data_IF_624428758435
#
_entry.id   IF_624428758435
#
_cell.length_a   1.000
_cell.length_b   1.000
_cell.length_c   1.000
_cell.angle_alpha   90.00
_cell.angle_beta   90.00
_cell.angle_gamma   90.00
#
_symmetry.space_group_name_H-M   'P 1'
#
loop_
_entity.id
_entity.type
_entity.pdbx_description
1 polymer ?
#
# COMPACT_ATOMS: atom_id res chain seq x y z
N UNK A 1 9.30 12.77 -2.46
CA UNK A 1 10.10 12.87 -1.05
C UNK A 1 11.26 13.58 -1.25
N UNK A 2 12.30 13.86 -1.48
CA UNK A 2 12.84 14.71 -1.70
C UNK A 2 12.74 16.33 -2.37
N UNK A 3 12.11 16.15 -2.95
CA UNK A 3 11.19 17.51 -3.73
C UNK A 3 10.49 18.11 -2.74
N UNK A 4 10.20 17.79 -2.01
CA UNK A 4 9.02 18.16 -0.96
C UNK A 4 9.31 18.72 0.40
N UNK A 5 10.98 18.32 0.12
CA UNK A 5 11.66 18.58 1.80
C UNK A 5 11.57 16.94 2.63
N UNK A 6 11.01 16.09 2.47
CA UNK A 6 10.43 15.20 3.19
C UNK A 6 11.65 14.12 3.15
N UNK A 7 11.90 13.49 4.43
CA UNK A 7 12.89 12.58 4.68
C UNK A 7 11.94 11.21 4.62
N UNK A 8 12.35 10.14 3.65
CA UNK A 8 11.71 8.83 3.62
C UNK A 8 12.85 7.93 3.94
N UNK A 9 12.80 7.16 4.50
CA UNK A 9 13.30 5.65 4.75
C UNK A 9 12.57 4.25 4.98
N UNK A 10 13.43 3.45 3.41
CA UNK A 10 12.84 2.23 3.88
C UNK A 10 13.70 1.22 4.23
N UNK A 11 12.82 0.72 5.57
CA UNK A 11 13.67 -0.15 6.62
C UNK A 11 12.77 -1.65 6.80
N UNK A 12 13.75 -2.63 6.37
CA UNK A 12 13.58 -3.75 6.71
C UNK A 12 13.90 -4.84 7.96
N UNK A 13 12.95 -4.34 9.14
CA UNK A 13 13.35 -4.57 10.52
C UNK A 13 13.79 -6.06 10.38
N UNK A 14 13.67 -6.92 9.35
CA UNK A 14 14.49 -8.40 9.69
C UNK A 14 16.15 -8.49 9.43
N UNK A 15 15.99 -7.48 8.99
CA UNK A 15 17.89 -7.32 8.68
C UNK A 15 18.28 -7.28 9.94
N UNK A 16 19.53 -7.98 10.48
CA UNK A 16 20.38 -7.73 11.51
C UNK A 16 20.29 -6.04 11.75
N UNK A 17 20.37 -5.64 13.45
CA UNK A 17 20.56 -4.27 13.33
C UNK A 17 19.60 -2.90 13.04
N UNK A 18 18.57 -3.69 12.11
CA UNK A 18 17.26 -2.83 12.38
C UNK A 18 16.56 -3.03 13.44
N UNK A 19 16.32 -3.28 14.47
CA UNK A 19 16.15 -3.20 15.57
C UNK A 19 15.00 -2.09 16.06
N UNK A 20 13.97 -2.17 17.38
CA UNK A 20 13.62 -1.28 17.65
C UNK A 20 14.14 0.00 18.04
N UNK A 21 15.58 -0.23 18.80
CA UNK A 21 16.60 0.74 18.71
C UNK A 21 17.06 2.05 17.45
N UNK A 22 16.97 1.01 16.54
CA UNK A 22 17.56 1.99 15.88
C UNK A 22 16.90 2.28 14.58
N UNK A 23 15.42 1.58 14.94
CA UNK A 23 14.12 2.58 14.58
C UNK A 23 13.80 3.98 15.32
N UNK A 24 14.07 3.98 16.47
CA UNK A 24 14.10 5.23 17.86
C UNK A 24 15.58 6.08 17.34
N UNK A 25 16.41 5.98 16.76
CA UNK A 25 17.62 6.27 16.00
C UNK A 25 17.45 7.18 15.10
N UNK A 26 16.31 6.73 13.96
CA UNK A 26 15.97 7.48 12.68
C UNK A 26 14.57 8.19 13.44
N UNK A 27 14.76 8.72 14.16
CA UNK A 27 13.58 9.73 14.90
C UNK A 27 14.42 10.74 15.70
N UNK A 28 15.65 10.82 15.63
CA UNK A 28 16.51 11.76 16.89
C UNK A 28 16.44 11.27 17.99
N UNK A 29 15.61 9.97 18.26
CA UNK A 29 15.26 9.52 19.71
C UNK A 29 14.39 9.66 20.23
N UNK A 30 13.54 10.80 20.06
CA UNK A 30 12.26 10.93 20.30
C UNK A 30 11.15 9.77 20.38
N UNK A 31 11.25 8.99 19.05
CA UNK A 31 10.28 8.13 18.65
C UNK A 31 9.53 8.72 17.57
N UNK A 32 8.19 8.12 17.48
CA UNK A 32 7.26 8.83 16.19
C UNK A 32 5.93 9.25 16.85
N UNK A 33 5.62 10.84 16.34
CA UNK A 33 4.09 10.92 16.56
C UNK A 33 2.94 9.76 16.00
N UNK A 34 3.39 9.11 14.73
CA UNK A 34 2.15 8.50 14.71
C UNK A 34 2.59 6.83 14.13
N UNK A 35 2.55 5.67 14.50
CA UNK A 35 2.79 4.70 13.39
C UNK A 35 1.10 3.53 13.07
N UNK A 36 1.40 3.50 11.87
CA UNK A 36 0.67 2.64 11.53
C UNK A 36 0.72 1.77 11.08
N UNK A 37 0.23 0.65 11.73
CA UNK A 37 0.28 -0.80 11.80
C UNK A 37 -0.95 -1.51 10.52
N UNK A 38 0.32 -2.07 9.90
CA UNK A 38 -1.30 -2.88 8.61
C UNK A 38 -0.86 -4.37 8.74
N UNK A 39 0.32 -5.22 9.52
CA UNK A 39 0.73 -6.53 9.93
C UNK A 39 -0.01 -7.32 11.06
N UNK A 40 -0.65 -8.00 11.10
CA UNK A 40 -1.24 -8.47 12.04
C UNK A 40 -0.10 -9.60 12.75
N UNK A 41 0.67 -9.34 12.81
CA UNK A 41 1.97 -9.97 13.65
C UNK A 41 2.23 -9.35 14.70
N UNK A 42 2.16 -10.04 16.12
CA UNK A 42 2.54 -9.69 16.97
C UNK A 42 4.17 -9.18 17.41
N UNK A 43 5.05 -9.58 17.24
CA UNK A 43 6.16 -8.89 17.17
C UNK A 43 6.35 -7.28 16.59
N UNK A 44 5.60 -7.51 15.21
CA UNK A 44 5.77 -6.08 14.63
C UNK A 44 4.52 -5.30 15.46
N UNK A 45 3.60 -5.46 16.02
CA UNK A 45 2.19 -4.83 16.80
C UNK A 45 3.03 -4.20 18.30
N UNK A 46 4.36 -5.53 19.20
CA UNK A 46 5.11 -4.78 20.04
C UNK A 46 5.84 -3.64 19.43
N UNK A 47 6.72 -3.88 18.64
CA UNK A 47 7.71 -3.05 18.24
C UNK A 47 7.13 -1.74 17.44
N UNK A 48 6.13 -1.95 17.22
CA UNK A 48 5.12 -0.53 16.49
C UNK A 48 4.70 0.77 18.12
N UNK A 49 4.24 -0.05 19.37
CA UNK A 49 4.52 0.46 20.21
C UNK A 49 5.07 0.92 21.11
N UNK A 50 7.07 0.37 20.59
CA UNK A 50 7.59 0.51 21.59
C UNK A 50 8.32 1.67 20.67
N UNK A 51 8.21 2.13 19.79
CA UNK A 51 8.94 3.02 18.92
C UNK A 51 8.21 4.30 19.30
N UNK A 52 6.63 4.23 19.91
CA UNK A 52 6.30 5.88 19.61
C UNK A 52 6.71 6.89 20.60
N UNK A 53 6.87 8.09 20.35
CA UNK A 53 7.21 9.29 20.97
C UNK A 53 6.30 9.31 22.26
N UNK A 54 6.45 10.97 22.15
CA UNK A 54 5.59 11.67 23.55
C UNK A 54 4.69 12.11 23.39
N UNK A 55 3.14 11.28 23.75
CA UNK A 55 1.51 11.85 22.84
C UNK A 55 1.58 10.97 21.60
N UNK A 56 2.44 10.12 21.12
CA UNK A 56 2.25 9.09 20.13
C UNK A 56 1.19 8.71 20.21
N UNK A 57 0.20 8.28 18.65
CA UNK A 57 -0.61 7.27 18.43
C UNK A 57 -0.16 6.29 17.68
N UNK A 58 -0.28 5.25 18.00
CA UNK A 58 -0.18 3.36 17.42
C UNK A 58 -1.88 3.59 17.07
N UNK A 59 -2.33 3.48 15.34
CA UNK A 59 -3.32 2.81 14.43
C UNK A 59 -3.23 1.64 14.13
N UNK A 60 -3.74 0.65 14.79
CA UNK A 60 -4.05 -0.22 14.44
C UNK A 60 -4.63 -0.84 13.34
N UNK A 61 -4.50 -0.53 11.93
CA UNK A 61 -5.23 -1.12 10.77
C UNK A 61 -5.52 -2.14 10.70
N UNK A 62 -4.33 -3.05 10.77
CA UNK A 62 -4.59 -4.76 10.30
C UNK A 62 -5.62 -5.09 11.43
N UNK A 63 -6.05 -6.07 10.03
CA UNK A 63 -7.59 -7.08 10.38
C UNK A 63 -7.21 -8.34 10.64
N UNK A 64 -6.69 -8.70 12.08
CA UNK A 64 -6.32 -9.97 12.44
C UNK A 64 -7.62 -11.28 12.02
N UNK A 65 -7.72 -12.04 11.75
CA UNK A 65 -8.54 -13.11 11.53
C UNK A 65 -9.01 -14.14 12.65
N UNK A 66 -7.60 -13.85 13.65
CA UNK A 66 -8.23 -14.76 14.41
C UNK A 66 -8.76 -13.70 15.73
N UNK A 67 -9.72 -13.60 16.54
CA UNK A 67 -10.37 -13.28 17.76
C UNK A 67 -9.51 -12.82 18.90
N UNK A 68 -8.66 -14.00 19.40
CA UNK A 68 -8.12 -13.87 20.12
C UNK A 68 -6.76 -13.21 20.16
N UNK A 69 -6.05 -13.20 19.07
CA UNK A 69 -5.12 -12.36 18.24
C UNK A 69 -4.60 -10.87 19.48
N UNK A 70 -3.69 -10.89 19.94
CA UNK A 70 -3.13 -10.17 21.51
C UNK A 70 -1.47 -10.02 21.57
N UNK A 71 -1.52 -8.64 21.91
CA UNK A 71 0.11 -8.35 21.55
C UNK A 71 0.16 -7.55 23.31
N UNK A 72 1.79 -7.34 23.63
CA UNK A 72 1.83 -6.68 24.45
C UNK A 72 1.80 -5.17 24.06
N UNK A 73 1.60 -4.18 25.58
CA UNK A 73 1.83 -2.82 25.40
C UNK A 73 2.45 -2.26 26.63
N UNK A 74 3.08 -0.93 26.22
CA UNK A 74 4.01 -0.80 27.75
C UNK A 74 3.17 0.32 28.14
N UNK A 75 2.17 -0.49 28.85
CA UNK A 75 0.98 0.78 30.05
C UNK A 75 1.88 1.65 31.24
N UNK A 76 3.15 2.06 30.92
CA UNK A 76 3.84 2.92 31.64
C UNK A 76 3.98 3.85 30.57
N UNK A 77 4.20 3.61 29.42
CA UNK A 77 4.49 4.92 28.04
C UNK A 77 3.19 5.59 28.09
N UNK A 78 1.76 4.72 28.41
CA UNK A 78 0.26 5.29 28.24
C UNK A 78 0.16 6.45 29.34
N UNK A 79 0.80 6.01 31.00
CA UNK A 79 0.59 6.66 31.82
C UNK A 79 1.35 7.94 31.48
N UNK A 80 2.88 7.74 31.28
CA UNK A 80 3.48 9.24 31.33
C UNK A 80 4.41 9.60 29.98
N UNK A 81 4.06 8.85 29.12
CA UNK A 81 4.08 9.57 27.69
C UNK A 81 3.18 9.36 26.93
N UNK A 82 1.64 9.48 27.40
CA UNK A 82 0.51 9.87 27.09
C UNK A 82 0.40 9.19 25.46
N UNK A 83 1.19 8.05 25.58
CA UNK A 83 0.85 7.05 23.98
C UNK A 83 -0.87 6.77 24.01
N UNK A 84 -0.89 6.44 22.72
CA UNK A 84 -2.30 5.91 22.49
C UNK A 84 -2.78 4.80 21.64
N UNK A 85 -3.61 4.01 21.78
CA UNK A 85 -3.97 3.14 20.60
C UNK A 85 -5.47 2.92 20.10
N UNK A 86 -5.40 3.73 19.09
CA UNK A 86 -6.55 3.39 18.15
C UNK A 86 -6.53 2.23 16.87
N UNK A 87 -8.46 2.10 16.89
CA UNK A 87 -8.50 0.88 16.07
C UNK A 87 -9.09 1.30 14.88
N UNK A 88 -8.78 1.04 13.57
CA UNK A 88 -10.01 1.46 12.51
C UNK A 88 -10.52 0.40 11.72
N UNK A 89 -11.68 0.35 11.22
CA UNK A 89 -12.25 -0.96 10.62
C UNK A 89 -12.71 -0.16 9.32
N UNK A 90 -12.77 -0.20 8.39
CA UNK A 90 -13.42 0.32 6.83
C UNK A 90 -13.72 1.45 7.15
N UNK A 91 -14.44 1.99 5.90
CA UNK A 91 -14.45 3.52 6.18
C UNK A 91 -16.04 3.19 5.80
N UNK A 92 -16.59 4.70 5.80
CA UNK A 92 -17.83 4.90 5.34
C UNK A 92 -18.18 6.30 4.38
N UNK A 93 -19.29 6.37 3.72
CA UNK A 93 -19.80 7.20 2.55
C UNK A 93 -18.76 8.48 2.67
N UNK A 94 -18.98 9.26 3.81
CA UNK A 94 -18.24 10.29 3.72
C UNK A 94 -16.53 10.25 3.28
N UNK A 95 -16.12 9.28 4.14
CA UNK A 95 -14.18 8.72 3.87
C UNK A 95 -14.14 8.43 2.16
N UNK A 96 -15.20 8.16 1.52
CA UNK A 96 -15.48 7.80 0.25
C UNK A 96 -15.50 8.75 -0.60
N UNK A 97 -16.15 9.92 -0.59
CA UNK A 97 -16.57 11.12 -0.74
C UNK A 97 -15.07 12.41 -0.11
N UNK A 98 -14.41 11.78 0.44
CA UNK A 98 -12.93 12.77 1.01
C UNK A 98 -12.01 12.46 -0.20
N UNK A 99 -12.36 10.65 -0.28
CA UNK A 99 -11.15 10.02 -1.36
C UNK A 99 -11.27 10.42 -2.51
N UNK A 100 -12.88 11.10 -2.69
CA UNK A 100 -13.01 11.60 -4.54
C UNK A 100 -12.38 12.94 -4.32
N UNK A 101 -12.59 13.44 -3.47
CA UNK A 101 -12.18 14.49 -3.65
C UNK A 101 -10.08 14.71 -3.52
N UNK A 102 -9.38 14.15 -2.46
CA UNK A 102 -8.59 13.89 -2.89
C UNK A 102 -7.86 13.33 -3.88
N UNK A 103 -8.56 12.54 -4.62
CA UNK A 103 -8.08 12.05 -6.17
C UNK A 103 -8.07 13.41 -7.07
N UNK A 104 -9.40 14.05 -6.96
CA UNK A 104 -9.72 15.26 -8.07
C UNK A 104 -9.17 16.31 -8.15
N UNK A 105 -8.84 16.52 -6.57
CA UNK A 105 -7.49 17.66 -6.54
C UNK A 105 -6.25 17.64 -6.51
N UNK A 106 -6.03 15.56 -7.07
CA UNK A 106 -4.58 15.45 -7.23
C UNK A 106 -3.72 15.01 -5.98
N UNK A 107 -3.88 15.22 -4.87
CA UNK A 107 -3.54 14.78 -3.76
C UNK A 107 -3.30 13.48 -3.27
N UNK A 108 -3.74 12.85 -3.71
CA UNK A 108 -3.63 11.49 -4.03
C UNK A 108 -3.75 10.50 -5.25
N UNK A 109 -2.81 9.45 -5.76
CA UNK A 109 -2.56 9.23 -6.90
C UNK A 109 -3.03 7.70 -7.02
N UNK A 110 -4.05 7.02 -6.57
CA UNK A 110 -4.24 5.51 -6.35
C UNK A 110 -3.85 4.90 -7.45
N UNK A 111 -3.90 5.34 -8.60
CA UNK A 111 -2.78 4.18 -9.67
C UNK A 111 -1.97 3.89 -9.37
N UNK A 112 -0.87 4.54 -8.36
CA UNK A 112 0.00 3.72 -7.32
C UNK A 112 0.43 2.38 -7.03
N UNK A 113 -1.06 2.36 -7.30
CA UNK A 113 -1.48 0.61 -6.08
C UNK A 113 -1.91 -0.14 -7.64
N UNK A 114 -1.92 0.10 -8.43
CA UNK A 114 -1.99 -0.85 -9.63
C UNK A 114 -0.76 -1.53 -9.97
N UNK A 115 -1.05 -2.76 -9.94
CA UNK A 115 0.46 -3.35 -10.58
C UNK A 115 -0.15 -4.00 -11.50
N UNK A 116 -1.41 -4.67 -11.87
CA UNK A 116 -2.15 -6.09 -12.70
C UNK A 116 -3.18 -5.06 -13.58
N UNK A 117 -3.44 -5.37 -14.84
CA UNK A 117 -5.17 -5.36 -15.54
C UNK A 117 -5.40 -6.50 -15.93
N UNK A 118 -6.85 -6.69 -15.84
CA UNK A 118 -7.35 -7.42 -16.70
C UNK A 118 -8.93 -7.44 -16.56
N UNK A 119 -9.62 -8.26 -18.06
CA UNK A 119 -10.51 -8.28 -18.25
C UNK A 119 -11.81 -9.30 -17.27
N UNK A 120 -13.08 -9.41 -17.29
CA UNK A 120 -13.84 -9.64 -16.37
C UNK A 120 -13.67 -11.25 -16.53
N UNK A 121 -13.20 -11.97 -17.57
CA UNK A 121 -12.88 -13.26 -17.78
C UNK A 121 -12.06 -13.87 -17.20
N UNK A 122 -11.29 -12.83 -16.27
CA UNK A 122 -9.82 -13.66 -15.46
C UNK A 122 -10.04 -13.17 -13.62
N UNK A 123 -11.90 -12.78 -13.91
CA UNK A 123 -11.62 -12.49 -12.20
C UNK A 123 -11.81 -13.64 -11.26
N UNK A 124 -12.02 -14.93 -12.18
CA UNK A 124 -12.60 -15.98 -11.14
C UNK A 124 -11.03 -16.47 -10.75
N UNK A 125 -10.34 -16.39 -11.64
CA UNK A 125 -8.72 -16.91 -11.16
C UNK A 125 -7.93 -16.16 -10.20
N UNK A 126 -8.22 -15.04 -10.73
CA UNK A 126 -7.51 -14.14 -9.88
C UNK A 126 -8.24 -13.94 -8.41
N UNK A 127 -8.99 -14.29 -8.17
CA UNK A 127 -9.77 -14.51 -6.60
C UNK A 127 -9.28 -15.76 -6.02
N UNK A 128 -9.49 -16.68 -6.67
CA UNK A 128 -8.84 -17.99 -6.31
C UNK A 128 -7.48 -17.92 -5.92
N UNK A 129 -7.01 -17.43 -6.77
CA UNK A 129 -5.37 -17.11 -6.67
C UNK A 129 -4.80 -16.32 -6.07
N UNK A 130 -5.51 -14.95 -5.60
CA UNK A 130 -4.75 -13.70 -5.05
C UNK A 130 -4.00 -13.92 -3.95
N UNK A 131 -3.59 -14.63 -2.95
CA UNK A 131 -2.72 -14.94 -2.36
C UNK A 131 -1.58 -14.96 -2.70
N UNK A 132 -1.81 -15.60 -4.36
CA UNK A 132 -0.06 -15.86 -4.62
C UNK A 132 0.41 -15.01 -5.60
N UNK A 133 -0.47 -14.38 -5.92
CA UNK A 133 -0.18 -13.27 -7.04
C UNK A 133 0.13 -11.59 -6.19
N UNK A 134 1.82 -11.66 -6.87
CA UNK A 134 2.52 -10.72 -6.11
C UNK A 134 2.15 -9.63 -6.82
N UNK A 135 2.61 -8.52 -5.39
CA UNK A 135 2.14 -6.57 -5.75
C UNK A 135 0.92 -6.31 -5.61
N UNK A 136 0.40 -4.87 -5.69
CA UNK A 136 -0.57 -4.22 -5.25
C UNK A 136 -1.76 -4.59 -5.80
N UNK A 137 -2.77 -3.81 -5.87
CA UNK A 137 -3.97 -3.74 -6.67
C UNK A 137 -4.24 -4.23 -7.87
N UNK A 138 -5.14 -5.21 -8.39
CA UNK A 138 -5.29 -5.49 -9.48
C UNK A 138 -6.74 -5.17 -10.19
N UNK A 139 -6.28 -4.14 -11.45
CA UNK A 139 -8.04 -3.39 -12.14
C UNK A 139 -8.30 -4.69 -13.36
N UNK A 140 -9.42 -4.61 -12.79
CA UNK A 140 -10.04 -5.56 -13.80
C UNK A 140 -11.64 -4.36 -14.28
N UNK A 141 -11.27 -4.69 -15.80
CA UNK A 141 -12.26 -3.98 -16.96
C UNK A 141 -13.03 -4.64 -17.33
N UNK A 142 -14.51 -4.61 -16.94
CA UNK A 142 -16.01 -6.00 -17.24
C UNK A 142 -16.46 -5.76 -18.23
N UNK A 143 -16.17 -4.61 -19.60
CA UNK A 143 -16.34 -4.74 -21.01
C UNK A 143 -15.55 -5.29 -21.75
N UNK A 144 -14.42 -5.86 -21.48
CA UNK A 144 -13.12 -6.46 -22.05
C UNK A 144 -12.62 -7.78 -21.82
N UNK A 145 -12.44 -8.66 -22.63
CA UNK A 145 -11.69 -10.02 -22.19
C UNK A 145 -9.91 -9.33 -22.43
N UNK A 146 -9.25 -10.04 -20.93
CA UNK A 146 -8.06 -9.45 -20.80
C UNK A 146 -7.67 -10.89 -19.67
N UNK A 147 -6.56 -11.53 -20.37
CA UNK A 147 -5.88 -12.50 -19.06
C UNK A 147 -5.56 -11.54 -17.64
N UNK A 148 -5.21 -11.42 -16.84
CA UNK A 148 -4.52 -10.78 -15.67
C UNK A 148 -3.32 -11.13 -16.24
N UNK A 149 -2.66 -9.49 -16.35
CA UNK A 149 -1.74 -9.40 -16.44
C UNK A 149 -0.89 -7.64 -15.79
N UNK A 150 0.43 -8.22 -15.65
CA UNK A 150 0.95 -7.34 -14.94
C UNK A 150 1.85 -6.52 -15.59
N UNK A 151 1.82 -4.92 -15.12
CA UNK A 151 2.02 -4.02 -15.75
C UNK A 151 4.22 -4.26 -15.83
N UNK A 152 4.62 -4.62 -14.90
CA UNK A 152 6.03 -5.10 -15.53
C UNK A 152 6.40 -6.29 -16.01
N UNK A 153 5.14 -6.81 -16.88
CA UNK A 153 5.24 -7.89 -17.95
C UNK A 153 5.02 -7.03 -19.15
N UNK A 154 4.45 -5.94 -18.96
CA UNK A 154 4.31 -5.09 -21.23
C UNK A 154 5.52 -5.19 -21.72
N UNK A 155 6.51 -5.17 -21.11
CA UNK A 155 7.85 -4.89 -22.08
C UNK A 155 8.07 -6.57 -22.61
N UNK A 156 7.78 -7.24 -21.94
CA UNK A 156 8.07 -8.90 -22.59
C UNK A 156 6.88 -8.77 -23.73
N UNK A 157 5.99 -8.44 -23.14
CA UNK A 157 4.55 -9.35 -24.22
C UNK A 157 4.76 -8.12 -25.16
N UNK A 158 5.26 -7.21 -25.28
CA UNK A 158 5.40 -6.31 -26.69
C UNK A 158 6.43 -6.89 -27.33
N UNK A 159 6.82 -7.28 -27.35
CA UNK A 159 8.12 -8.19 -28.29
C UNK A 159 7.17 -8.73 -29.08
N UNK A 160 6.02 -9.47 -28.48
CA UNK A 160 4.97 -10.16 -29.64
C UNK A 160 3.94 -9.38 -29.84
N UNK A 161 3.27 -8.76 -29.05
CA UNK A 161 1.78 -8.16 -28.70
C UNK A 161 1.78 -6.73 -29.12
N UNK A 162 1.61 -5.78 -30.36
CA UNK A 162 1.68 -4.68 -30.06
C UNK A 162 0.73 -3.81 -29.48
N UNK A 163 0.12 -4.23 -28.54
CA UNK A 163 -1.20 -3.93 -27.56
C UNK A 163 0.02 -3.56 -26.34
N UNK A 164 0.75 -4.54 -26.05
CA UNK A 164 1.59 -4.04 -24.53
C UNK A 164 2.92 -3.50 -24.78
N UNK A 165 2.98 -3.61 -26.33
CA UNK A 165 4.23 -2.57 -27.09
C UNK A 165 4.04 -0.88 -26.45
N UNK A 166 2.71 -0.85 -27.19
CA UNK A 166 2.41 0.64 -26.32
C UNK A 166 1.96 0.92 -25.34
N UNK A 167 1.31 -0.49 -24.30
CA UNK A 167 1.37 -0.08 -22.84
C UNK A 167 2.32 0.02 -22.41
N UNK A 168 3.45 -0.21 -22.73
CA UNK A 168 4.94 -0.38 -22.12
C UNK A 168 5.30 1.49 -22.47
N UNK A 169 5.21 1.42 -23.81
CA UNK A 169 5.75 2.92 -23.64
C UNK A 169 4.72 3.75 -23.10
N UNK A 170 3.63 4.09 -23.10
CA UNK A 170 2.85 4.95 -21.96
C UNK A 170 3.06 4.68 -20.76
N UNK A 171 3.11 3.42 -20.15
CA UNK A 171 3.64 3.34 -18.59
C UNK A 171 4.94 3.72 -18.53
N UNK A 172 6.03 3.78 -19.26
CA UNK A 172 7.24 3.95 -18.76
C UNK A 172 7.28 5.94 -19.08
N UNK A 173 6.29 6.37 -19.83
CA UNK A 173 6.66 7.50 -19.89
C UNK A 173 5.51 8.46 -18.32
N UNK A 174 4.90 7.51 -17.46
CA UNK A 174 4.32 7.60 -16.18
C UNK A 174 4.96 7.12 -15.73
N UNK A 175 6.26 6.83 -15.15
CA UNK A 175 6.97 6.17 -14.24
C UNK A 175 6.95 4.76 -14.06
N UNK A 176 6.63 4.18 -14.61
CA UNK A 176 5.35 2.55 -14.34
C UNK A 176 4.42 2.35 -14.08
N UNK A 177 3.30 3.67 -13.75
CA UNK A 177 2.32 3.99 -12.74
C UNK A 177 1.30 3.51 -14.45
N UNK A 178 0.23 3.01 -14.50
CA UNK A 178 -1.24 3.08 -14.97
C UNK A 178 -1.80 4.63 -15.10
N UNK A 179 -2.23 4.59 -15.79
CA UNK A 179 -2.86 6.17 -16.30
C UNK A 179 -4.36 6.33 -16.88
N UNK A 180 -4.66 7.36 -17.15
CA UNK A 180 -5.78 7.28 -17.87
C UNK A 180 -4.98 7.44 -19.55
N UNK A 181 -4.62 7.59 -20.28
CA UNK A 181 -3.81 7.91 -21.00
C UNK A 181 -3.66 5.93 -21.67
N UNK A 182 -2.65 5.41 -20.72
CA UNK A 182 -2.90 3.78 -21.03
C UNK A 182 -4.27 3.14 -20.60
N UNK A 183 -5.64 3.51 -19.86
CA UNK A 183 -6.60 3.27 -19.95
C UNK A 183 -7.72 3.01 -21.39
N UNK A 184 -7.44 4.74 -21.91
CA UNK A 184 -7.98 5.11 -23.06
C UNK A 184 -7.26 4.16 -24.63
N UNK A 185 -6.17 3.75 -24.24
CA UNK A 185 -5.25 3.20 -24.95
C UNK A 185 -5.68 1.86 -25.59
N UNK A 186 -5.74 1.45 -23.99
CA UNK A 186 -6.32 -0.48 -23.89
C UNK A 186 -7.64 -0.59 -24.31
N UNK A 187 -8.89 0.64 -23.64
CA UNK A 187 -10.17 0.18 -24.31
C UNK A 187 -10.26 0.38 -25.86
N UNK A 188 -9.44 1.15 -26.32
CA UNK A 188 -10.20 1.46 -27.71
C UNK A 188 -9.12 0.20 -28.35
N UNK A 189 -8.70 -0.57 -28.00
CA UNK A 189 -7.68 -1.39 -28.61
C UNK A 189 -8.17 -2.88 -28.07
N UNK A 190 -9.17 -3.01 -27.15
CA UNK A 190 -9.83 -4.63 -27.14
C UNK A 190 -11.26 -4.10 -27.23
#
# INVERSE_FOLDING_TARGET
AKEMGVELHYVNTAKPGCDTNYLRELSGGTGYDDVICFAPVRPVVEQAGDILGFDGCLNFFAGPTNSQFKAEFNWYNVHYLYTHVVGTSGGNTSDMKEAIEMMTSGKINPAAMITHIGGLNAVVDTVLNLPKIPGGKKLIYTQIELPLTAIADFGKLGETDPLFAKLDEITKRHNGLWSPEAEKYLLANK
#
